data_IF_647144987785
#
_entry.id   IF_647144987785
#
_cell.length_a   1.000
_cell.length_b   1.000
_cell.length_c   1.000
_cell.angle_alpha   90.00
_cell.angle_beta   90.00
_cell.angle_gamma   90.00
#
_symmetry.space_group_name_H-M   'P 1'
#
loop_
_entity.id
_entity.type
_entity.pdbx_description
1 polymer ?
#
# COMPACT_ATOMS: atom_id res chain seq x y z
N UNK A 1 -15.89 -26.71 -31.28
CA UNK A 1 -15.58 -25.51 -30.37
C UNK A 1 -15.38 -24.69 -30.42
N UNK A 2 -16.34 -23.87 -29.78
CA UNK A 2 -16.30 -22.52 -30.09
C UNK A 2 -14.75 -21.76 -29.83
N UNK A 3 -14.06 -20.65 -30.90
CA UNK A 3 -13.14 -20.01 -30.95
C UNK A 3 -13.12 -19.18 -29.47
N UNK A 4 -12.47 -19.38 -28.64
CA UNK A 4 -12.29 -18.71 -27.28
C UNK A 4 -11.29 -17.46 -27.31
N UNK A 5 -12.17 -16.37 -27.24
CA UNK A 5 -11.79 -14.97 -27.24
C UNK A 5 -10.55 -15.18 -25.66
N UNK A 6 -9.49 -14.08 -26.25
CA UNK A 6 -8.87 -14.21 -24.42
C UNK A 6 -8.99 -12.78 -24.27
N UNK A 7 -9.41 -12.10 -23.35
CA UNK A 7 -9.37 -10.73 -22.71
C UNK A 7 -8.30 -9.98 -22.53
N UNK A 8 -9.07 -8.41 -23.01
CA UNK A 8 -7.76 -7.81 -22.36
C UNK A 8 -8.05 -6.78 -21.02
N UNK A 9 -6.64 -6.13 -20.85
CA UNK A 9 -6.69 -5.43 -19.56
C UNK A 9 -6.69 -3.42 -19.85
N UNK A 10 -6.82 -2.90 -19.09
CA UNK A 10 -6.41 -1.58 -19.16
C UNK A 10 -6.55 -1.13 -17.55
N UNK A 11 -5.37 -0.60 -17.51
CA UNK A 11 -4.79 0.06 -16.00
C UNK A 11 -5.30 1.44 -15.59
N UNK A 12 -6.46 1.76 -14.68
CA UNK A 12 -6.91 3.00 -14.55
C UNK A 12 -6.12 3.21 -13.13
N UNK A 13 -5.24 4.18 -13.06
CA UNK A 13 -4.66 4.55 -11.70
C UNK A 13 -5.26 5.96 -11.13
N UNK A 14 -5.87 5.79 -9.96
CA UNK A 14 -6.36 7.25 -9.47
C UNK A 14 -5.49 7.26 -8.51
N UNK A 15 -4.64 8.39 -8.31
CA UNK A 15 -3.44 8.91 -7.25
C UNK A 15 -3.96 10.10 -6.69
N UNK A 16 -3.53 10.41 -6.06
CA UNK A 16 -3.76 11.09 -4.77
C UNK A 16 -2.83 12.34 -5.46
N UNK A 17 -3.52 13.63 -6.17
CA UNK A 17 -2.97 14.83 -6.81
C UNK A 17 -2.01 15.26 -6.07
N UNK A 18 -1.49 15.39 -5.07
CA UNK A 18 -0.21 15.65 -4.04
C UNK A 18 1.34 14.81 -4.54
N UNK A 19 1.15 13.45 -5.03
CA UNK A 19 1.77 13.05 -5.81
C UNK A 19 1.98 12.57 -7.19
N UNK A 20 1.04 13.51 -7.64
CA UNK A 20 0.61 13.39 -9.12
C UNK A 20 1.70 14.78 -9.92
N UNK A 21 1.92 14.12 -10.74
CA UNK A 21 3.20 14.49 -11.95
C UNK A 21 3.39 13.99 -13.04
N UNK A 22 3.80 14.98 -14.06
CA UNK A 22 3.83 14.20 -15.58
C UNK A 22 5.27 13.35 -15.21
N UNK A 23 6.01 13.41 -14.72
CA UNK A 23 6.94 12.34 -14.35
C UNK A 23 6.72 11.05 -13.56
N UNK A 24 5.75 11.19 -12.62
CA UNK A 24 5.51 10.37 -12.67
C UNK A 24 4.38 9.32 -13.35
N UNK A 25 3.43 9.88 -14.27
CA UNK A 25 2.62 9.58 -15.48
C UNK A 25 3.67 8.65 -16.51
N UNK A 26 4.53 9.74 -16.69
CA UNK A 26 5.86 8.28 -17.36
C UNK A 26 6.59 7.67 -16.96
N UNK A 27 6.69 7.33 -15.65
CA UNK A 27 7.07 6.40 -14.86
C UNK A 27 6.44 5.36 -15.34
N UNK A 28 4.85 5.53 -14.85
CA UNK A 28 4.12 4.47 -14.58
C UNK A 28 3.83 3.57 -15.55
N UNK A 29 3.63 4.53 -16.89
CA UNK A 29 3.51 3.91 -17.91
C UNK A 29 4.21 2.95 -18.94
N UNK A 30 5.71 3.99 -18.85
CA UNK A 30 7.34 2.67 -19.08
C UNK A 30 6.97 1.47 -17.91
N UNK A 31 6.51 1.90 -16.35
CA UNK A 31 6.96 0.89 -15.85
C UNK A 31 5.87 -0.44 -15.75
N UNK A 32 4.53 0.20 -16.69
CA UNK A 32 3.50 -1.06 -16.50
C UNK A 32 3.08 -1.56 -18.02
N UNK A 33 4.28 -0.84 -18.94
CA UNK A 33 4.09 -1.06 -20.47
C UNK A 33 4.06 -2.64 -21.09
N UNK A 34 4.48 -3.32 -20.02
CA UNK A 34 4.41 -5.07 -20.68
C UNK A 34 3.58 -6.08 -20.03
N UNK A 35 2.48 -4.80 -19.05
CA UNK A 35 1.55 -5.62 -18.49
C UNK A 35 0.13 -5.63 -19.32
N UNK A 36 -0.03 -4.00 -19.33
CA UNK A 36 -1.23 -3.43 -19.94
C UNK A 36 -1.35 -2.12 -20.42
N UNK A 37 -1.81 -1.47 -20.75
CA UNK A 37 -1.69 0.46 -21.58
C UNK A 37 -2.66 0.68 -19.93
N UNK A 38 -2.01 1.93 -19.40
CA UNK A 38 -2.03 2.44 -18.13
C UNK A 38 -2.27 3.68 -18.23
N UNK A 39 -3.86 3.96 -17.59
CA UNK A 39 -4.04 5.67 -17.54
C UNK A 39 -3.40 6.09 -16.34
N UNK A 40 -3.20 7.13 -15.81
CA UNK A 40 -2.74 7.99 -14.30
C UNK A 40 -4.21 9.19 -14.29
N UNK A 41 -4.99 8.87 -12.91
CA UNK A 41 -5.66 10.30 -13.22
C UNK A 41 -5.57 10.59 -11.66
N UNK A 42 -5.12 12.25 -11.32
CA UNK A 42 -5.54 12.81 -9.82
C UNK A 42 -6.89 12.58 -8.82
N UNK A 43 -6.67 12.12 -8.35
CA UNK A 43 -7.37 12.38 -7.13
C UNK A 43 -7.25 13.67 -6.39
N UNK A 44 -8.33 14.62 -6.45
CA UNK A 44 -8.28 15.64 -5.26
C UNK A 44 -9.13 15.20 -3.92
N UNK A 45 -8.31 15.46 -3.01
CA UNK A 45 -8.33 15.29 -1.28
C UNK A 45 -10.09 16.43 -1.21
N UNK A 46 -11.14 16.00 -0.55
CA UNK A 46 -11.99 16.76 0.08
C UNK A 46 -11.27 17.95 0.39
N UNK A 47 -10.03 18.20 1.13
CA UNK A 47 -9.34 19.06 1.96
C UNK A 47 -8.13 19.07 1.84
N UNK A 48 -6.93 19.90 2.47
CA UNK A 48 -5.87 19.82 2.60
C UNK A 48 -4.96 18.54 3.44
N UNK A 49 -5.69 18.39 4.30
CA UNK A 49 -5.60 17.28 5.20
C UNK A 49 -5.89 15.77 4.90
N UNK A 50 -6.89 15.38 4.57
CA UNK A 50 -8.01 14.39 4.12
C UNK A 50 -6.89 13.66 3.43
N UNK A 51 -6.52 12.30 3.68
CA UNK A 51 -6.52 11.08 3.22
C UNK A 51 -6.87 10.52 2.27
N UNK A 52 -5.87 10.58 0.68
CA UNK A 52 -6.32 10.20 -0.38
C UNK A 52 -6.26 8.73 -0.42
N UNK A 53 -6.63 7.41 -0.72
CA UNK A 53 -6.61 6.42 -1.31
C UNK A 53 -6.17 6.01 -2.74
N UNK A 54 -5.21 6.29 -3.14
CA UNK A 54 -4.43 5.46 -4.30
C UNK A 54 -5.78 3.88 -4.58
N UNK A 55 -6.46 3.75 -5.99
CA UNK A 55 -6.51 2.88 -6.08
C UNK A 55 -5.90 2.47 -7.52
N UNK A 56 -5.68 1.11 -7.70
CA UNK A 56 -5.63 0.50 -9.14
C UNK A 56 -6.53 -0.37 -9.78
N UNK A 57 -7.51 -0.07 -10.62
CA UNK A 57 -8.32 -0.59 -11.62
C UNK A 57 -7.77 -1.03 -12.61
N UNK A 58 -8.12 -2.88 -12.64
CA UNK A 58 -8.05 -3.48 -13.40
C UNK A 58 -9.66 -3.47 -14.85
N UNK A 59 -9.36 -2.76 -15.75
CA UNK A 59 -10.78 -2.74 -16.47
C UNK A 59 -10.68 -4.17 -17.41
N UNK A 60 -11.26 -4.60 -17.54
CA UNK A 60 -11.30 -6.02 -18.18
C UNK A 60 -12.31 -5.72 -19.22
N UNK A 61 -11.62 -6.07 -20.76
CA UNK A 61 -12.28 -6.29 -21.94
C UNK A 61 -12.83 -7.14 -22.59
N UNK A 62 -13.87 -7.67 -22.94
CA UNK A 62 -14.06 -8.67 -23.51
C UNK A 62 -15.11 -8.71 -24.66
N UNK A 63 -15.03 -9.12 -26.14
CA UNK A 63 -16.29 -8.99 -27.07
C UNK A 63 -17.27 -9.78 -27.19
N UNK A 64 -17.19 -10.79 -26.22
CA UNK A 64 -18.72 -11.66 -25.98
C UNK A 64 -19.02 -11.59 -24.46
N UNK A 65 -19.92 -12.33 -24.38
CA UNK A 65 -20.67 -12.54 -22.96
C UNK A 65 -19.47 -13.57 -22.35
N UNK A 66 -19.81 -13.21 -20.61
CA UNK A 66 -18.71 -14.01 -20.28
C UNK A 66 -19.35 -13.95 -18.48
N UNK A 67 -19.99 -13.18 -18.30
CA UNK A 67 -20.42 -12.57 -16.75
C UNK A 67 -21.39 -13.11 -16.09
N UNK A 68 -22.44 -13.55 -17.40
CA UNK A 68 -23.61 -14.11 -16.48
C UNK A 68 -23.44 -15.40 -16.48
N UNK A 69 -23.60 -16.05 -15.60
CA UNK A 69 -23.48 -17.61 -14.78
C UNK A 69 -24.90 -18.12 -15.47
N UNK A 70 -26.06 -17.67 -15.66
CA UNK A 70 -27.30 -18.33 -16.12
C UNK A 70 -27.42 -18.60 -17.65
N UNK A 71 -26.51 -17.65 -18.42
CA UNK A 71 -26.05 -18.02 -19.97
C UNK A 71 -24.87 -18.99 -19.89
N UNK A 72 -25.34 -20.24 -20.62
CA UNK A 72 -24.45 -20.84 -21.12
C UNK A 72 -23.41 -20.87 -21.40
N UNK A 73 -23.42 -20.02 -22.41
CA UNK A 73 -22.21 -19.79 -23.59
C UNK A 73 -21.40 -18.57 -22.70
N UNK A 74 -21.57 -18.06 -21.78
CA UNK A 74 -21.08 -17.36 -21.11
C UNK A 74 -20.22 -17.92 -19.69
N UNK A 75 -20.80 -19.12 -19.39
CA UNK A 75 -20.18 -19.81 -18.47
C UNK A 75 -19.57 -20.84 -18.97
N UNK A 76 -19.34 -21.38 -20.52
CA UNK A 76 -17.93 -22.03 -21.01
C UNK A 76 -16.92 -20.92 -21.68
N UNK A 77 -17.38 -19.84 -21.48
CA UNK A 77 -16.34 -19.14 -22.04
C UNK A 77 -15.44 -18.41 -20.77
N UNK A 78 -16.70 -17.98 -19.63
CA UNK A 78 -15.95 -17.78 -18.41
C UNK A 78 -14.88 -19.47 -17.87
N UNK A 79 -15.27 -20.18 -17.86
CA UNK A 79 -14.25 -21.61 -17.07
C UNK A 79 -13.15 -21.63 -18.73
N UNK A 80 -13.43 -21.54 -19.60
CA UNK A 80 -12.34 -21.83 -20.21
C UNK A 80 -11.14 -20.94 -20.66
N UNK A 81 -11.14 -19.49 -19.94
CA UNK A 81 -10.02 -18.66 -19.63
C UNK A 81 -9.98 -17.51 -18.77
N UNK A 82 -11.56 -16.82 -18.30
CA UNK A 82 -11.04 -16.05 -16.90
C UNK A 82 -10.32 -16.18 -15.50
N UNK A 83 -10.45 -17.49 -15.25
CA UNK A 83 -9.76 -17.71 -13.73
C UNK A 83 -8.74 -17.91 -14.14
N UNK A 84 -7.61 -18.75 -15.27
CA UNK A 84 -6.46 -18.78 -15.45
C UNK A 84 -5.85 -17.23 -15.54
N UNK A 85 -6.82 -16.43 -16.58
CA UNK A 85 -6.10 -15.32 -17.11
C UNK A 85 -6.10 -14.23 -16.06
N UNK A 86 -7.29 -13.91 -15.28
CA UNK A 86 -7.12 -13.08 -13.91
C UNK A 86 -5.89 -13.83 -12.94
N UNK A 87 -6.07 -14.88 -12.65
CA UNK A 87 -4.43 -15.22 -11.76
C UNK A 87 -3.51 -14.21 -12.25
N UNK A 88 -3.24 -14.97 -13.66
CA UNK A 88 -1.76 -14.74 -14.29
C UNK A 88 -2.00 -13.00 -14.19
N UNK A 89 -2.80 -12.51 -14.61
CA UNK A 89 -2.89 -10.65 -14.97
C UNK A 89 -2.80 -10.20 -12.79
N UNK A 90 -3.49 -10.63 -11.88
CA UNK A 90 -3.01 -10.30 -10.56
C UNK A 90 -1.89 -10.57 -9.90
N UNK A 91 -1.22 -11.89 -10.68
CA UNK A 91 -0.10 -11.87 -10.15
C UNK A 91 1.14 -10.93 -11.11
N UNK A 92 0.89 -10.67 -12.21
CA UNK A 92 1.81 -9.74 -12.83
C UNK A 92 1.31 -8.56 -12.13
N UNK A 93 0.40 -7.56 -12.82
CA UNK A 93 0.29 -6.15 -12.17
C UNK A 93 0.68 -6.14 -10.20
N UNK A 94 0.39 -7.25 -9.49
CA UNK A 94 0.68 -6.68 -7.95
C UNK A 94 2.58 -7.18 -7.75
N UNK A 95 3.35 -8.10 -8.83
CA UNK A 95 4.68 -8.14 -8.94
C UNK A 95 4.79 -6.68 -9.41
N UNK A 96 4.51 -6.37 -10.54
CA UNK A 96 4.76 -4.98 -11.04
C UNK A 96 4.20 -3.86 -9.97
N UNK A 97 3.99 -3.58 -9.18
CA UNK A 97 3.46 -2.38 -8.11
C UNK A 97 4.24 -2.99 -7.14
N UNK A 98 4.68 -4.11 -6.38
CA UNK A 98 5.57 -4.55 -5.52
C UNK A 98 7.02 -4.27 -5.78
N UNK A 99 7.48 -4.40 -7.11
CA UNK A 99 8.94 -3.73 -7.84
C UNK A 99 8.92 -2.48 -8.27
N UNK A 100 8.03 -1.91 -8.47
CA UNK A 100 8.36 -0.42 -8.83
C UNK A 100 8.09 0.44 -7.18
N UNK A 101 7.32 0.04 -6.36
CA UNK A 101 7.34 0.44 -4.64
C UNK A 101 9.03 0.40 -4.26
N UNK A 102 9.58 -1.09 -4.33
CA UNK A 102 11.01 -1.74 -4.22
C UNK A 102 12.17 -0.21 -4.71
N UNK A 103 11.61 -0.42 -6.24
CA UNK A 103 12.85 0.56 -6.80
C UNK A 103 12.56 2.02 -6.20
N UNK A 104 10.78 3.06 -5.95
CA UNK A 104 11.04 3.94 -5.72
C UNK A 104 11.69 4.38 -4.16
N UNK A 105 11.75 3.18 -3.19
CA UNK A 105 12.42 2.97 -2.17
C UNK A 105 13.87 3.16 -2.10
N UNK A 106 14.47 2.21 -3.01
CA UNK A 106 16.10 1.72 -3.01
C UNK A 106 16.92 3.42 -3.60
N UNK A 107 15.53 3.98 -4.45
CA UNK A 107 15.76 5.91 -5.36
C UNK A 107 16.09 6.70 -3.98
N UNK A 108 14.97 6.52 -3.08
CA UNK A 108 14.61 7.51 -1.98
C UNK A 108 13.95 8.79 -2.12
N UNK A 109 12.90 8.16 -3.29
CA UNK A 109 11.64 8.21 -3.66
C UNK A 109 10.50 7.44 -2.87
N UNK A 110 9.68 8.74 -2.77
CA UNK A 110 8.38 8.16 -1.98
C UNK A 110 7.41 7.33 -3.17
N UNK A 111 7.03 5.89 -2.27
CA UNK A 111 7.00 4.88 -2.78
C UNK A 111 4.97 5.38 -3.21
N UNK A 112 4.60 4.74 -4.13
CA UNK A 112 3.32 4.48 -4.62
C UNK A 112 2.71 3.63 -3.92
N UNK A 113 1.72 3.45 -2.67
CA UNK A 113 1.16 2.97 -2.34
C UNK A 113 -0.58 2.84 -2.88
N UNK A 114 -1.40 1.90 -3.04
CA UNK A 114 -2.38 1.21 -3.40
C UNK A 114 -3.34 0.84 -2.82
N UNK A 115 -4.02 1.62 -1.94
CA UNK A 115 -4.99 0.97 -0.84
C UNK A 115 -6.07 -0.20 -1.41
N UNK A 116 -6.05 -0.34 -2.67
CA UNK A 116 -7.37 -1.06 -3.75
C UNK A 116 -6.80 -1.42 -4.35
N UNK A 117 -6.90 -2.51 -4.97
CA UNK A 117 -7.03 -3.12 -6.26
C UNK A 117 -8.91 -3.78 -6.74
N UNK A 118 -9.04 -3.13 -7.96
CA UNK A 118 -10.27 -2.94 -8.21
C UNK A 118 -10.47 -3.86 -9.63
N UNK A 119 -11.56 -4.71 -9.86
CA UNK A 119 -11.89 -5.40 -11.07
C UNK A 119 -13.00 -5.06 -11.62
N UNK A 120 -13.03 -4.23 -12.69
CA UNK A 120 -14.10 -3.67 -13.59
C UNK A 120 -14.15 -4.53 -14.61
N UNK A 121 -15.72 -5.43 -14.70
CA UNK A 121 -16.02 -6.09 -15.62
C UNK A 121 -17.10 -5.27 -16.64
N UNK A 122 -16.52 -4.57 -17.03
CA UNK A 122 -18.04 -3.58 -17.92
C UNK A 122 -18.89 -3.20 -17.60
N UNK A 123 -20.09 -3.18 -17.93
CA UNK A 123 -21.30 -2.29 -17.06
C UNK A 123 -21.58 -3.62 -16.15
N UNK A 124 -21.32 -4.38 -15.91
CA UNK A 124 -21.78 -5.97 -14.75
C UNK A 124 -21.27 -5.19 -13.16
N UNK A 125 -20.37 -6.12 -12.61
CA UNK A 125 -19.81 -5.66 -10.97
C UNK A 125 -18.59 -5.27 -11.45
N UNK A 126 -17.99 -4.25 -10.45
CA UNK A 126 -16.99 -3.58 -10.25
C UNK A 126 -16.58 -4.26 -8.69
N UNK A 127 -15.31 -4.98 -8.64
CA UNK A 127 -15.05 -6.04 -7.56
C UNK A 127 -13.77 -5.07 -6.94
N UNK A 128 -14.35 -4.23 -6.05
CA UNK A 128 -12.67 -3.59 -5.24
C UNK A 128 -12.21 -4.24 -4.14
N UNK A 129 -11.14 -4.90 -3.49
CA UNK A 129 -10.37 -6.02 -2.90
C UNK A 129 -8.98 -4.84 -2.27
N UNK A 130 -9.56 -4.62 -0.99
CA UNK A 130 -8.03 -3.95 0.18
C UNK A 130 -6.88 -4.42 -0.41
N UNK A 131 -5.66 -3.98 -0.63
CA UNK A 131 -4.78 -4.61 -0.70
C UNK A 131 -3.70 -5.30 0.63
N UNK A 132 -3.03 -5.93 0.30
CA UNK A 132 -1.89 -5.91 1.63
C UNK A 132 -0.75 -5.41 1.93
N UNK A 133 -0.19 -5.60 2.80
CA UNK A 133 1.22 -4.92 2.82
C UNK A 133 2.09 -4.91 1.63
N UNK A 134 2.62 -3.25 1.75
CA UNK A 134 2.88 -2.89 -0.06
C UNK A 134 2.40 -3.28 -1.27
N UNK A 135 0.80 -3.01 -0.59
CA UNK A 135 -0.08 -2.78 -2.14
C UNK A 135 -0.16 -3.73 -3.04
N UNK A 136 0.81 -5.42 -2.55
CA UNK A 136 0.64 -6.71 -3.32
C UNK A 136 -0.92 -6.85 -3.37
N UNK A 137 -1.51 -7.68 -4.32
CA UNK A 137 -3.01 -8.59 -4.36
C UNK A 137 -3.42 -9.51 -3.49
N UNK A 138 -4.18 -9.78 -2.86
CA UNK A 138 -4.82 -10.67 -1.86
C UNK A 138 -4.13 -11.95 -2.35
N UNK A 139 -3.84 -13.14 -2.14
CA UNK A 139 -3.52 -14.50 -2.65
C UNK A 139 -4.38 -14.83 -2.76
N UNK A 140 -6.47 -14.68 -2.16
CA UNK A 140 -7.41 -15.44 -2.36
C UNK A 140 -7.95 -14.36 -3.23
N UNK A 141 -7.61 -13.48 -4.32
CA UNK A 141 -7.89 -12.38 -5.05
C UNK A 141 -9.44 -12.94 -5.96
N UNK A 142 -8.78 -14.04 -6.59
CA UNK A 142 -9.65 -14.62 -7.71
C UNK A 142 -10.81 -15.55 -7.29
N UNK A 143 -10.93 -15.91 -5.75
CA UNK A 143 -11.31 -16.48 -5.24
C UNK A 143 -12.67 -15.68 -4.81
N UNK A 144 -12.65 -14.55 -4.48
CA UNK A 144 -13.11 -13.46 -3.94
C UNK A 144 -13.91 -12.70 -5.35
N UNK A 145 -13.16 -12.76 -6.33
CA UNK A 145 -14.09 -12.22 -7.87
C UNK A 145 -15.02 -13.30 -8.33
N UNK A 146 -14.50 -14.84 -7.94
CA UNK A 146 -15.27 -16.13 -8.66
C UNK A 146 -16.94 -15.95 -7.77
N UNK A 147 -16.89 -15.63 -6.35
CA UNK A 147 -17.63 -15.96 -5.39
C UNK A 147 -18.83 -14.41 -5.65
N UNK A 148 -18.18 -13.12 -6.17
CA UNK A 148 -19.28 -12.02 -6.15
C UNK A 148 -19.75 -12.00 -7.39
N UNK A 149 -19.19 -12.79 -8.60
CA UNK A 149 -20.02 -13.36 -9.82
C UNK A 149 -21.05 -14.14 -9.52
N UNK A 150 -20.95 -15.09 -8.86
CA UNK A 150 -21.46 -15.97 -8.39
C UNK A 150 -22.64 -15.47 -7.76
N UNK A 151 -22.21 -14.62 -6.43
CA UNK A 151 -23.78 -14.14 -5.57
C UNK A 151 -24.32 -12.90 -6.89
N UNK A 152 -23.77 -12.04 -7.34
CA UNK A 152 -24.68 -11.58 -8.01
C UNK A 152 -25.37 -12.23 -9.68
N UNK A 153 -25.01 -13.31 -10.14
CA UNK A 153 -25.49 -13.86 -11.12
C UNK A 153 -26.59 -14.64 -10.13
N UNK A 154 -26.97 -15.14 -9.28
CA UNK A 154 -27.55 -15.80 -8.18
C UNK A 154 -28.66 -14.92 -8.06
N UNK A 155 -28.90 -13.94 -7.86
CA UNK A 155 -29.55 -12.56 -7.47
C UNK A 155 -29.33 -12.37 -5.87
N UNK A 156 -28.19 -13.27 -5.47
CA UNK A 156 -28.22 -12.83 -3.92
C UNK A 156 -27.90 -11.55 -3.88
N UNK A 157 -27.30 -10.28 -4.24
CA UNK A 157 -26.86 -9.18 -3.93
C UNK A 157 -27.85 -8.52 -4.30
N UNK A 158 -28.86 -8.53 -4.50
CA UNK A 158 -30.28 -7.89 -5.17
C UNK A 158 -30.01 -7.60 -6.49
N UNK A 159 -31.22 -6.26 -7.47
CA UNK A 159 -30.96 -6.26 -8.40
C UNK A 159 -29.83 -4.97 -8.42
N UNK A 160 -29.51 -4.14 -9.66
CA UNK A 160 -28.34 -2.97 -9.21
C UNK A 160 -27.20 -2.81 -8.45
N UNK A 161 -27.14 -3.89 -8.34
CA UNK A 161 -25.29 -3.55 -7.67
C UNK A 161 -24.62 -3.53 -8.60
N UNK A 162 -23.55 -2.44 -8.56
CA UNK A 162 -22.68 -1.79 -9.52
C UNK A 162 -21.46 -2.50 -8.90
N UNK A 163 -21.20 -2.01 -7.23
CA UNK A 163 -19.45 -2.55 -7.13
C UNK A 163 -19.56 -3.65 -5.95
N UNK A 164 -18.56 -4.02 -5.66
CA UNK A 164 -18.73 -5.06 -4.30
C UNK A 164 -17.15 -4.68 -3.81
N UNK A 165 -16.83 -3.81 -2.68
CA UNK A 165 -16.09 -3.98 -1.69
C UNK A 165 -15.24 -4.72 -0.98
N UNK A 166 -14.43 -5.26 -0.14
CA UNK A 166 -14.18 -6.15 0.55
C UNK A 166 -12.87 -5.85 0.89
N UNK A 167 -12.80 -5.23 2.38
CA UNK A 167 -13.86 -5.22 3.00
C UNK A 167 -14.84 -4.58 2.35
N UNK A 168 -15.81 -4.25 3.24
CA UNK A 168 -17.15 -2.95 3.80
C UNK A 168 -16.00 -1.87 3.70
N UNK A 169 -16.46 -0.48 2.92
CA UNK A 169 -16.27 0.97 3.64
C UNK A 169 -15.86 0.79 4.69
N UNK A 170 -16.90 0.73 5.30
CA UNK A 170 -17.36 0.93 7.05
C UNK A 170 -16.26 0.16 7.92
N UNK A 171 -16.17 -1.02 7.58
CA UNK A 171 -15.35 -2.21 8.16
C UNK A 171 -13.76 -1.41 7.85
N UNK A 172 -13.31 -1.39 6.78
CA UNK A 172 -12.03 -0.85 6.68
C UNK A 172 -11.34 0.27 7.17
N UNK A 173 -12.14 1.41 7.12
CA UNK A 173 -12.12 2.10 8.13
C UNK A 173 -12.33 2.14 9.41
N UNK A 174 -13.04 1.18 10.00
CA UNK A 174 -12.82 0.91 11.45
C UNK A 174 -11.83 -0.02 12.17
N UNK A 175 -11.16 -0.70 10.85
CA UNK A 175 -9.96 -1.53 11.34
C UNK A 175 -8.55 -0.61 10.76
N UNK A 176 -8.86 0.45 10.22
CA UNK A 176 -7.78 1.47 9.50
C UNK A 176 -7.23 2.51 11.09
N UNK A 177 -8.67 2.95 11.64
CA UNK A 177 -8.69 3.35 13.18
C UNK A 177 -8.04 2.69 13.95
N UNK A 178 -8.23 1.55 14.50
CA UNK A 178 -7.84 0.79 15.64
C UNK A 178 -6.43 0.69 15.09
N UNK A 179 -6.19 0.18 13.85
CA UNK A 179 -4.39 0.03 13.58
C UNK A 179 -3.74 1.18 14.25
N UNK A 180 -4.04 2.18 13.90
CA UNK A 180 -3.52 3.93 13.88
C UNK A 180 -3.14 4.06 15.39
N UNK A 181 -4.54 3.98 16.60
CA UNK A 181 -4.61 3.87 17.79
C UNK A 181 -3.70 2.83 18.37
N UNK A 182 -3.50 1.41 18.00
CA UNK A 182 -3.16 0.71 18.34
C UNK A 182 -1.53 0.87 18.01
N UNK A 183 -0.72 1.68 17.08
CA UNK A 183 0.31 1.94 16.53
C UNK A 183 0.97 3.01 17.67
N UNK A 184 -0.34 4.00 17.73
CA UNK A 184 0.45 5.59 18.63
C UNK A 184 0.57 4.56 20.15
N UNK A 185 -0.41 3.91 20.75
CA UNK A 185 0.31 3.52 21.81
C UNK A 185 1.06 2.60 22.25
N UNK A 186 1.84 1.74 21.04
CA UNK A 186 3.34 1.28 21.09
C UNK A 186 3.92 2.24 20.95
N UNK A 187 4.32 3.33 20.43
CA UNK A 187 5.09 4.81 20.28
C UNK A 187 5.04 4.88 21.41
N UNK A 188 3.88 4.98 22.34
CA UNK A 188 3.55 6.34 23.55
C UNK A 188 4.15 5.44 24.56
N UNK A 189 4.20 3.66 24.24
CA UNK A 189 4.40 2.76 25.52
C UNK A 189 6.10 2.62 25.56
N UNK A 190 6.67 2.84 24.03
CA UNK A 190 8.32 3.19 23.98
C UNK A 190 8.61 3.89 24.41
N UNK A 191 7.94 5.29 23.81
CA UNK A 191 8.35 6.77 24.76
C UNK A 191 8.87 6.91 26.64
N UNK A 192 7.30 6.35 26.97
CA UNK A 192 7.44 5.81 28.50
C UNK A 192 8.69 4.75 28.80
N UNK A 193 9.38 3.73 28.25
CA UNK A 193 9.89 2.77 29.15
C UNK A 193 11.82 3.46 28.38
N UNK A 194 11.98 4.22 27.49
CA UNK A 194 12.42 5.35 26.92
C UNK A 194 12.74 6.21 28.35
N UNK A 195 11.81 6.80 28.75
CA UNK A 195 12.08 7.61 30.25
C UNK A 195 12.56 6.83 31.12
N UNK A 196 11.61 5.89 31.58
CA UNK A 196 11.76 5.17 32.72
C UNK A 196 13.17 4.71 32.61
N UNK A 197 14.27 4.03 31.38
CA UNK A 197 15.19 3.79 31.62
C UNK A 197 16.70 4.27 31.59
N UNK A 198 16.30 5.75 31.03
CA UNK A 198 16.70 6.60 31.41
C UNK A 198 16.99 7.32 32.50
N UNK A 199 15.96 7.33 33.32
CA UNK A 199 15.57 7.39 35.23
C UNK A 199 17.04 6.85 35.71
N UNK A 200 16.40 5.39 35.51
CA UNK A 200 17.19 4.06 36.29
C UNK A 200 18.94 4.28 36.05
N UNK A 201 19.07 4.99 34.59
CA UNK A 201 20.49 5.29 34.38
C UNK A 201 21.11 6.45 34.76
N UNK A 202 20.12 7.67 35.30
CA UNK A 202 21.00 8.34 35.53
C UNK A 202 21.15 8.36 37.17
N UNK A 203 19.95 7.42 38.29
CA UNK A 203 19.97 6.97 39.69
C UNK A 203 21.05 6.46 39.77
N UNK A 204 21.65 5.33 38.89
CA UNK A 204 22.83 4.44 38.70
C UNK A 204 24.18 5.20 38.76
N UNK A 205 24.08 6.36 37.98
CA UNK A 205 25.13 7.39 37.58
C UNK A 205 25.93 7.92 39.06
N UNK A 206 24.06 8.49 39.85
CA UNK A 206 24.94 9.42 41.23
C UNK A 206 25.13 8.83 42.08
N UNK A 207 25.24 7.29 42.45
CA UNK A 207 25.79 6.53 43.47
C UNK A 207 27.29 6.04 43.04
N UNK A 208 28.03 6.66 42.26
CA UNK A 208 28.90 6.40 42.10
C UNK A 208 30.32 7.54 42.89
N UNK A 209 30.59 7.72 44.37
CA UNK A 209 31.34 8.21 44.87
C UNK A 209 32.58 8.75 44.07
N UNK A 210 33.11 9.66 44.36
CA UNK A 210 34.63 10.24 44.10
C UNK A 210 35.60 9.76 44.96
N UNK A 211 36.78 8.60 44.27
CA UNK A 211 38.04 8.04 45.15
C UNK A 211 38.86 9.03 44.63
N UNK A 212 39.24 10.45 45.39
CA UNK A 212 40.55 10.99 45.20
C UNK A 212 42.12 10.38 45.11
N UNK A 213 42.52 10.78 44.56
CA UNK A 213 44.06 10.97 43.97
C UNK A 213 45.66 10.28 44.36
N UNK A 214 46.52 9.70 43.51
CA UNK A 214 47.55 10.16 43.86
C UNK A 214 48.56 9.97 42.32
N UNK A 215 49.83 11.22 42.47
CA UNK A 215 50.29 11.12 41.46
C UNK A 215 52.03 9.92 41.64
N UNK A 216 52.49 10.76 40.28
CA UNK A 216 54.12 10.46 40.19
C UNK A 216 54.66 9.39 39.26
N UNK A 217 55.14 8.95 38.66
CA UNK A 217 56.99 8.99 37.92
C UNK A 217 56.84 8.52 36.62
N UNK A 218 57.51 10.30 35.83
CA UNK A 218 58.73 9.41 35.13
C UNK A 218 59.06 8.59 33.89
N UNK A 219 59.27 9.09 32.97
CA UNK A 219 59.89 9.08 31.95
C UNK A 219 60.52 7.73 30.96
N UNK A 220 60.75 7.46 29.69
CA UNK A 220 61.90 7.59 28.43
C UNK A 220 61.25 7.30 26.99
N UNK A 221 61.83 8.50 26.26
CA UNK A 221 62.02 8.78 24.97
C UNK A 221 63.08 7.18 24.40
N UNK A 222 63.49 7.01 23.34
CA UNK A 222 63.06 7.72 21.89
C UNK A 222 62.41 6.32 20.69
N UNK A 223 62.21 7.08 19.32
CA UNK A 223 63.22 6.67 17.94
C UNK A 223 62.11 7.35 17.09
N UNK A 224 63.32 8.53 16.01
CA UNK A 224 63.40 9.32 15.02
C UNK A 224 62.49 8.49 13.80
N UNK A 225 62.68 9.37 12.79
CA UNK A 225 62.64 9.41 11.22
C UNK A 225 61.18 9.03 10.41
N UNK A 226 60.80 9.57 9.74
CA UNK A 226 61.32 10.96 8.71
C UNK A 226 59.88 11.44 7.61
N UNK A 227 60.12 12.93 8.00
CA UNK A 227 60.15 13.44 6.62
C UNK A 227 58.92 13.67 5.32
N UNK A 228 57.92 14.19 5.41
CA UNK A 228 57.66 15.09 3.83
C UNK A 228 56.77 15.91 3.95
N UNK A 229 56.66 17.39 3.18
CA UNK A 229 56.40 18.79 3.47
C UNK A 229 55.83 18.89 2.17
N UNK A 230 54.51 19.96 2.77
CA UNK A 230 54.06 20.67 1.65
C UNK A 230 52.84 21.32 2.28
N UNK A 231 53.21 23.28 2.56
CA UNK A 231 52.13 23.97 3.22
C UNK A 231 51.41 24.87 2.40
N UNK A 232 49.80 24.23 2.42
CA UNK A 232 49.18 25.65 2.06
C UNK A 232 47.92 26.05 3.20
N UNK A 233 48.32 27.13 3.28
CA UNK A 233 47.23 28.32 4.70
C UNK A 233 45.84 28.83 3.69
N UNK A 234 44.92 28.71 4.57
CA UNK A 234 43.90 29.20 3.93
C UNK A 234 42.32 28.84 4.76
N UNK A 235 42.34 28.22 5.87
CA UNK A 235 41.09 28.34 6.37
C UNK A 235 40.16 30.08 6.37
N UNK A 236 38.95 29.35 5.63
CA UNK A 236 37.95 29.95 6.83
C UNK A 236 36.63 28.85 6.70
N UNK A 237 36.43 28.63 8.32
CA UNK A 237 35.34 28.82 8.49
C UNK A 237 34.08 27.66 8.25
N UNK A 238 34.22 26.84 9.07
CA UNK A 238 32.93 25.61 9.05
C UNK A 238 31.38 25.69 8.87
N UNK A 239 30.48 25.90 7.71
CA UNK A 239 29.94 26.86 8.28
C UNK A 239 29.29 24.98 8.44
N UNK A 240 28.42 25.24 9.67
CA UNK A 240 28.05 23.57 10.04
C UNK A 240 26.93 23.29 8.55
N UNK A 241 26.02 22.80 8.32
CA UNK A 241 25.24 22.10 7.86
C UNK A 241 23.82 22.18 8.58
N UNK A 242 23.24 23.25 8.46
CA UNK A 242 21.82 23.33 9.00
C UNK A 242 21.66 21.61 8.88
N UNK A 243 21.30 20.84 9.70
CA UNK A 243 20.46 19.72 9.90
C UNK A 243 19.21 20.43 10.59
N UNK A 244 18.43 21.07 8.96
CA UNK A 244 17.02 20.20 8.83
C UNK A 244 16.63 19.17 9.27
N UNK A 245 15.59 19.61 10.57
CA UNK A 245 14.79 18.59 10.86
C UNK A 245 14.13 17.77 9.65
N UNK A 246 14.25 16.14 9.96
CA UNK A 246 12.93 15.81 9.24
C UNK A 246 11.70 16.75 9.41
N UNK A 247 10.87 17.18 8.55
CA UNK A 247 9.53 17.88 8.61
C UNK A 247 9.08 16.15 8.65
N UNK A 248 8.39 16.20 9.85
CA UNK A 248 7.18 14.90 9.64
C UNK A 248 6.33 14.92 8.36
N UNK A 249 6.76 14.77 7.49
CA UNK A 249 6.19 14.65 6.14
C UNK A 249 4.98 13.34 6.65
N UNK A 250 4.06 13.97 6.72
CA UNK A 250 2.56 12.89 6.93
C UNK A 250 2.86 11.45 6.64
N UNK A 251 2.63 10.20 7.61
CA UNK A 251 3.58 9.26 7.24
C UNK A 251 2.02 9.00 6.88
N UNK A 252 1.53 9.28 5.68
CA UNK A 252 0.05 8.64 4.85
C UNK A 252 0.56 7.05 4.37
N UNK A 253 0.48 6.01 5.29
CA UNK A 253 0.71 4.64 4.35
C UNK A 253 -0.54 4.59 4.22
N UNK A 254 -1.19 4.25 3.14
CA UNK A 254 -2.49 3.97 2.37
C UNK A 254 -2.46 2.53 2.47
N UNK A 255 -0.85 1.88 1.95
CA UNK A 255 -1.35 0.06 1.99
C UNK A 255 -1.44 -0.36 3.60
N UNK A 256 -2.60 -1.14 4.21
CA UNK A 256 -2.68 -1.49 5.20
C UNK A 256 -1.11 -2.23 5.89
N UNK A 257 -0.76 -1.65 6.59
CA UNK A 257 0.36 -2.80 7.55
C UNK A 257 -0.05 -3.57 8.43
N UNK A 258 -1.31 -3.91 8.25
CA UNK A 258 -2.33 -4.93 9.59
C UNK A 258 -2.80 -6.00 8.84
N UNK A 259 -3.06 -7.11 9.05
CA UNK A 259 -3.78 -8.44 8.56
C UNK A 259 -5.20 -7.33 8.69
N UNK A 260 -5.71 -7.49 6.91
CA UNK A 260 -7.80 -7.09 6.85
C UNK A 260 -8.43 -8.29 7.01
N UNK A 261 -8.82 -7.74 8.15
CA UNK A 261 -10.42 -8.91 7.89
C UNK A 261 -11.26 -8.56 6.65
N UNK A 262 -11.68 -9.48 5.57
CA UNK A 262 -12.65 -9.42 4.57
C UNK A 262 -13.66 -10.09 4.80
N UNK A 263 -14.81 -10.28 5.76
CA UNK A 263 -15.23 -11.32 5.98
C UNK A 263 -17.00 -10.46 5.41
N UNK A 264 -16.72 -9.20 6.00
CA UNK A 264 -17.95 -7.82 5.55
C UNK A 264 -17.84 -7.41 4.52
N UNK A 265 -18.70 -7.58 3.42
CA UNK A 265 -18.67 -6.66 2.41
C UNK A 265 -19.28 -5.92 2.20
N UNK A 266 -18.85 -4.68 1.51
CA UNK A 266 -20.13 -3.59 0.58
C UNK A 266 -20.41 -3.83 -0.40
N UNK A 267 -22.01 -3.89 -0.39
CA UNK A 267 -22.66 -3.47 -1.67
C UNK A 267 -23.08 -2.46 -2.07
N UNK A 268 -22.31 -1.77 -3.29
CA UNK A 268 -23.15 -0.49 -3.15
C UNK A 268 -24.09 -0.38 -4.68
N UNK A 269 -24.89 -0.07 -4.56
CA UNK A 269 -26.27 0.16 -6.07
C UNK A 269 -26.10 1.25 -6.30
N UNK A 270 -26.68 1.42 -8.01
CA UNK A 270 -26.58 2.53 -8.67
C UNK A 270 -27.19 3.80 -8.11
N UNK A 271 -28.12 3.48 -7.22
CA UNK A 271 -28.59 4.62 -6.77
C UNK A 271 -27.62 5.09 -5.41
N UNK A 272 -26.72 4.75 -5.14
CA UNK A 272 -26.00 5.42 -4.15
C UNK A 272 -25.73 4.64 -2.66
N UNK A 273 -26.86 3.99 -2.36
CA UNK A 273 -26.58 3.18 -1.48
C UNK A 273 -26.26 2.00 -0.97
N UNK A 274 -25.51 1.95 -0.26
CA UNK A 274 -24.14 0.96 0.37
C UNK A 274 -25.15 0.09 1.38
N UNK A 275 -25.10 -1.29 0.71
CA UNK A 275 -25.47 -2.68 2.28
C UNK A 275 -24.36 -3.30 3.11
N UNK A 276 -24.27 -4.08 3.65
CA UNK A 276 -23.41 -4.89 4.09
C UNK A 276 -23.86 -6.27 4.00
N UNK A 277 -22.69 -7.05 3.63
CA UNK A 277 -23.17 -8.15 3.06
C UNK A 277 -22.15 -9.64 3.97
N UNK A 278 -22.89 -10.29 4.80
CA UNK A 278 -21.30 -10.96 5.33
C UNK A 278 -20.88 -11.90 4.03
N UNK A 279 -20.32 -12.25 4.25
CA UNK A 279 -19.68 -13.09 2.82
C UNK A 279 -19.49 -14.42 3.76
N UNK A 280 -19.36 -14.71 5.05
CA UNK A 280 -19.46 -16.22 5.52
C UNK A 280 -20.89 -16.78 5.74
N UNK A 281 -21.42 -15.92 6.31
CA UNK A 281 -23.28 -16.02 6.12
C UNK A 281 -24.21 -16.26 5.13
N UNK A 282 -23.35 -15.63 4.41
CA UNK A 282 -24.01 -15.24 2.59
C UNK A 282 -25.07 -14.69 2.93
N UNK A 283 -25.43 -13.54 3.68
CA UNK A 283 -26.37 -12.51 4.02
C UNK A 283 -26.51 -10.93 3.97
N UNK A 284 -27.11 -10.13 3.70
CA UNK A 284 -26.98 -8.98 4.38
C UNK A 284 -27.60 -8.84 5.62
N UNK A 285 -26.48 -7.52 6.75
CA UNK A 285 -26.71 -8.02 7.88
C UNK A 285 -26.86 -6.60 8.44
N UNK A 286 -27.65 -5.64 7.47
CA UNK A 286 -28.55 -4.20 7.49
C UNK A 286 -30.05 -4.19 7.87
#
# INVERSE_FOLDING_TARGET
MTATIRPSLILNMDVDERQYSDDLVAEVKRSYSYVAPSVVAPVTPADAEAPVENTIRLVVRMHRPYWDANDAAACEQWGAVMPKWLKNMFYKVSSTVTACNDVRRKSGQEPLPYAWMEVEFGDNLTVAQATVAGSAFPSDALSVVEKARDLACAGVLGEGAVRLSVPSRASWEAQRAAALEAAQTEDDSLADGACESAGEAAEAAESVEPVEAIESVEAVEPADAVDDAAAIEGEPAAAEPETAAPEEASKIVFAPAFEVNRTLWGVEYADGTVHTFDSAEGAFID
#
